data_IF_462988558728
#
_entry.id   IF_462988558728
#
_cell.length_a   1.000
_cell.length_b   1.000
_cell.length_c   1.000
_cell.angle_alpha   90.00
_cell.angle_beta   90.00
_cell.angle_gamma   90.00
#
_symmetry.space_group_name_H-M   'P 1'
#
loop_
_entity.id
_entity.type
_entity.pdbx_description
1 polymer ?
#
# COMPACT_ATOMS: atom_id res chain seq x y z
N UNK A 1 53.86 -48.03 -51.27
CA UNK A 1 52.63 -47.43 -51.89
C UNK A 1 51.73 -47.43 -50.54
N UNK A 2 52.05 -46.13 -49.45
CA UNK A 2 51.21 -45.90 -48.38
C UNK A 2 50.69 -44.59 -48.86
N UNK A 3 49.15 -44.19 -48.76
CA UNK A 3 48.49 -43.17 -48.89
C UNK A 3 48.47 -43.09 -47.32
N UNK A 4 48.81 -41.51 -46.36
CA UNK A 4 48.30 -41.21 -45.89
C UNK A 4 47.19 -40.07 -45.70
N UNK A 5 45.96 -39.95 -45.94
CA UNK A 5 45.13 -39.44 -45.74
C UNK A 5 44.44 -38.02 -44.52
N UNK A 6 45.00 -37.09 -44.65
CA UNK A 6 44.83 -35.93 -44.12
C UNK A 6 43.61 -35.60 -43.67
N UNK A 7 42.73 -35.96 -42.53
CA UNK A 7 41.53 -35.30 -42.61
C UNK A 7 41.59 -33.89 -41.73
N UNK A 8 41.43 -33.17 -42.71
CA UNK A 8 41.24 -31.08 -42.39
C UNK A 8 40.02 -31.59 -41.30
N UNK A 9 39.94 -31.27 -40.08
CA UNK A 9 38.60 -31.23 -38.98
C UNK A 9 38.57 -29.25 -38.92
N UNK A 10 37.61 -28.85 -39.64
CA UNK A 10 37.28 -27.39 -39.30
C UNK A 10 36.37 -27.42 -38.10
N UNK A 11 37.38 -27.11 -37.03
CA UNK A 11 36.42 -26.25 -35.90
C UNK A 11 36.31 -25.14 -35.89
N UNK A 12 34.84 -24.95 -36.06
CA UNK A 12 33.89 -23.86 -36.16
C UNK A 12 33.74 -23.45 -34.79
N UNK A 13 35.05 -22.25 -33.79
CA UNK A 13 34.98 -21.52 -33.08
C UNK A 13 34.01 -20.92 -32.80
N UNK A 14 32.76 -21.01 -32.37
CA UNK A 14 32.59 -20.04 -32.25
C UNK A 14 32.51 -19.03 -31.42
N UNK A 15 32.47 -17.80 -31.91
CA UNK A 15 32.77 -16.36 -31.19
C UNK A 15 32.35 -15.85 -29.97
N UNK A 16 33.13 -15.74 -28.81
CA UNK A 16 32.45 -15.82 -27.73
C UNK A 16 32.05 -14.51 -27.57
N UNK A 17 32.60 -13.45 -28.30
CA UNK A 17 32.51 -11.75 -28.49
C UNK A 17 30.96 -11.70 -28.53
N UNK A 18 30.45 -12.61 -29.28
CA UNK A 18 28.83 -12.17 -29.31
C UNK A 18 27.67 -12.93 -28.36
N UNK A 19 28.09 -13.05 -27.44
CA UNK A 19 27.50 -13.47 -26.28
C UNK A 19 26.95 -11.80 -25.69
N UNK A 20 26.02 -11.22 -25.42
CA UNK A 20 25.38 -10.15 -25.15
C UNK A 20 25.01 -10.80 -23.62
N UNK A 21 25.71 -9.18 -22.33
CA UNK A 21 25.91 -9.74 -20.94
C UNK A 21 24.32 -10.18 -20.54
N UNK A 22 24.20 -11.34 -20.08
CA UNK A 22 22.98 -12.26 -19.74
C UNK A 22 22.57 -10.86 -18.74
N UNK A 23 21.51 -10.75 -19.11
CA UNK A 23 20.69 -9.70 -17.92
C UNK A 23 19.66 -10.75 -17.19
N UNK A 24 20.33 -11.50 -15.99
CA UNK A 24 19.97 -11.72 -14.84
C UNK A 24 19.30 -10.96 -14.14
N UNK A 25 17.62 -11.31 -14.05
CA UNK A 25 16.88 -10.29 -12.48
C UNK A 25 16.81 -11.53 -11.91
N UNK A 26 16.53 -11.56 -10.71
CA UNK A 26 15.90 -11.94 -9.45
C UNK A 26 14.82 -11.98 -8.68
N UNK A 27 13.97 -12.72 -8.09
CA UNK A 27 12.95 -12.12 -7.45
C UNK A 27 12.80 -10.93 -6.24
N UNK A 28 14.21 -10.36 -5.83
CA UNK A 28 14.57 -9.41 -5.21
C UNK A 28 14.67 -8.37 -5.96
N UNK A 29 14.83 -8.53 -7.12
CA UNK A 29 15.27 -7.41 -7.75
C UNK A 29 13.92 -6.41 -7.81
N UNK A 30 14.12 -4.85 -7.41
CA UNK A 30 13.78 -3.97 -7.46
C UNK A 30 13.29 -3.75 -8.97
N UNK A 31 12.13 -3.63 -9.32
CA UNK A 31 11.24 -3.03 -10.21
C UNK A 31 11.51 -1.80 -10.88
N UNK A 32 11.87 -0.98 -10.48
CA UNK A 32 11.65 0.48 -10.87
C UNK A 32 13.05 0.06 -11.53
N UNK A 33 14.36 -0.61 -11.01
CA UNK A 33 15.83 -1.23 -11.86
C UNK A 33 15.51 -2.01 -12.91
N UNK A 34 14.06 -2.76 -13.07
CA UNK A 34 14.03 -2.98 -14.51
C UNK A 34 13.55 -2.85 -15.12
N UNK A 35 12.28 -1.81 -14.88
CA UNK A 35 11.90 -0.36 -15.81
C UNK A 35 12.93 0.49 -16.33
N UNK A 36 13.75 0.45 -15.47
CA UNK A 36 14.70 1.76 -16.16
C UNK A 36 15.83 0.98 -17.03
N UNK A 37 16.33 0.04 -16.92
CA UNK A 37 16.64 -0.58 -17.70
C UNK A 37 16.15 -1.16 -19.12
N UNK A 38 14.78 -1.21 -19.16
CA UNK A 38 14.13 -1.33 -20.36
C UNK A 38 14.25 -0.21 -20.83
N UNK A 39 14.76 1.46 -20.38
CA UNK A 39 14.59 2.70 -20.98
C UNK A 39 13.07 3.04 -20.79
N UNK A 40 11.99 2.81 -18.93
CA UNK A 40 10.91 3.42 -18.89
C UNK A 40 11.78 4.96 -18.62
N UNK A 41 11.13 5.75 -18.50
CA UNK A 41 10.54 7.06 -17.63
C UNK A 41 11.27 6.73 -16.19
N UNK A 42 11.59 7.74 -15.99
CA UNK A 42 11.81 7.90 -14.27
C UNK A 42 10.67 8.60 -13.80
N UNK A 43 9.80 8.37 -12.92
CA UNK A 43 9.11 9.27 -12.08
C UNK A 43 9.62 10.52 -11.90
N UNK A 44 8.44 11.54 -11.57
CA UNK A 44 8.91 12.91 -10.91
C UNK A 44 9.59 12.73 -9.27
N UNK A 45 8.94 11.82 -8.74
CA UNK A 45 9.20 11.36 -7.10
C UNK A 45 10.63 10.22 -7.42
N UNK A 46 11.29 10.14 -8.23
CA UNK A 46 12.53 9.59 -8.34
C UNK A 46 13.66 9.85 -7.43
N UNK A 47 14.37 9.20 -6.94
CA UNK A 47 15.68 9.31 -5.88
C UNK A 47 16.58 8.79 -6.76
N UNK A 48 18.18 9.28 -6.36
CA UNK A 48 19.66 8.80 -6.85
C UNK A 48 19.90 8.08 -6.03
N UNK A 49 19.47 6.90 -6.34
CA UNK A 49 19.87 5.40 -5.29
C UNK A 49 19.30 5.64 -3.91
N UNK A 50 19.48 5.43 -3.08
CA UNK A 50 18.73 4.98 -1.49
C UNK A 50 19.94 5.17 -0.80
N UNK A 51 20.04 6.27 -0.01
CA UNK A 51 20.76 6.54 1.23
C UNK A 51 19.69 5.75 2.54
N UNK A 52 20.70 5.09 3.05
CA UNK A 52 20.20 4.24 4.45
C UNK A 52 20.21 5.24 5.42
N UNK A 53 20.74 5.73 5.64
CA UNK A 53 20.61 6.83 6.71
C UNK A 53 19.52 8.01 6.99
N UNK A 54 19.00 8.12 5.65
CA UNK A 54 18.03 9.01 5.05
C UNK A 54 16.61 8.03 4.95
N UNK A 55 16.55 6.94 4.75
CA UNK A 55 15.58 5.83 4.39
C UNK A 55 15.40 5.64 6.22
N UNK A 56 16.37 5.46 7.08
CA UNK A 56 15.84 5.29 8.29
C UNK A 56 15.50 6.22 9.20
N UNK A 57 15.81 7.36 8.69
CA UNK A 57 15.31 9.19 9.36
C UNK A 57 13.71 8.97 8.89
N UNK A 58 13.60 8.52 7.30
CA UNK A 58 12.13 8.42 6.83
C UNK A 58 11.36 7.37 7.35
N UNK A 59 11.77 6.16 7.66
CA UNK A 59 10.88 5.14 8.20
C UNK A 59 10.68 5.80 9.88
N UNK A 60 11.14 6.25 10.73
CA UNK A 60 10.82 6.93 12.28
C UNK A 60 10.31 7.55 11.36
N UNK A 61 9.97 8.95 10.49
CA UNK A 61 9.04 9.85 10.39
C UNK A 61 7.58 9.06 10.05
N UNK A 62 7.81 8.09 9.40
CA UNK A 62 6.44 7.07 8.94
C UNK A 62 5.82 6.61 10.37
N UNK A 63 6.54 6.18 11.09
CA UNK A 63 6.19 4.98 11.95
C UNK A 63 6.09 5.89 13.32
N UNK A 64 7.03 6.90 13.60
CA UNK A 64 6.98 7.38 14.90
C UNK A 64 6.45 8.85 14.62
N UNK A 65 6.19 9.78 13.56
CA UNK A 65 5.74 11.21 13.60
C UNK A 65 7.17 11.84 14.06
N UNK A 66 8.33 11.55 14.21
CA UNK A 66 9.67 12.41 14.41
C UNK A 66 10.65 11.14 13.62
N UNK A 67 11.71 12.37 13.83
CA UNK A 67 12.93 11.38 13.37
C UNK A 67 14.29 12.59 14.39
N UNK A 68 15.84 12.20 14.01
CA UNK A 68 16.47 13.58 14.39
C UNK A 68 17.06 14.16 13.13
N UNK A 69 17.25 14.92 13.51
CA UNK A 69 18.10 16.25 12.40
C UNK A 69 19.32 15.77 12.27
N UNK A 70 19.67 16.34 11.56
CA UNK A 70 21.01 16.84 11.09
C UNK A 70 22.32 16.81 12.26
N UNK A 71 21.59 17.76 12.95
CA UNK A 71 22.40 17.97 14.06
C UNK A 71 22.39 17.02 15.17
N UNK A 72 21.73 15.97 15.35
CA UNK A 72 21.48 14.98 16.17
C UNK A 72 20.39 15.19 17.06
N UNK A 73 19.56 16.51 17.46
CA UNK A 73 18.84 16.93 18.22
C UNK A 73 17.03 16.28 17.44
N UNK A 74 16.23 16.03 18.36
CA UNK A 74 14.89 15.10 17.51
C UNK A 74 13.91 16.72 17.02
N UNK A 75 13.30 16.08 15.83
CA UNK A 75 12.40 16.83 15.58
C UNK A 75 11.16 17.04 16.21
N UNK A 76 10.34 18.00 15.93
CA UNK A 76 9.16 18.18 16.47
C UNK A 76 8.26 17.24 15.73
N UNK A 77 7.25 16.88 16.73
CA UNK A 77 5.79 15.98 15.90
C UNK A 77 5.93 16.32 14.46
N UNK A 78 5.66 15.55 13.47
CA UNK A 78 4.66 15.48 12.41
C UNK A 78 3.42 16.07 12.56
N UNK A 79 2.72 14.97 13.65
CA UNK A 79 1.29 15.43 14.38
C UNK A 79 1.18 14.40 15.25
N UNK A 80 0.43 15.33 16.42
CA UNK A 80 0.22 14.58 18.19
C UNK A 80 -0.70 13.76 17.93
N UNK A 81 -1.84 13.33 16.91
CA UNK A 81 -2.88 12.54 16.62
C UNK A 81 -2.85 11.37 16.04
N UNK A 82 -1.65 11.58 14.50
CA UNK A 82 -1.56 10.35 13.79
C UNK A 82 -0.51 10.07 13.24
N UNK A 83 0.36 9.26 13.14
CA UNK A 83 1.24 9.05 12.36
C UNK A 83 0.59 7.94 11.27
N UNK A 84 1.82 7.75 9.89
CA UNK A 84 1.01 7.63 8.99
C UNK A 84 0.97 6.32 8.84
N UNK A 85 1.38 5.23 10.11
CA UNK A 85 1.02 3.87 10.35
C UNK A 85 -0.41 3.75 10.84
N UNK A 86 -0.99 4.76 11.43
CA UNK A 86 -2.01 4.47 11.71
C UNK A 86 -3.34 3.90 10.76
N UNK A 87 -3.13 4.75 9.62
CA UNK A 87 -3.80 4.17 8.45
C UNK A 87 -3.49 3.68 7.70
N UNK A 88 -1.80 2.84 7.36
CA UNK A 88 -1.25 2.54 6.14
C UNK A 88 -0.28 1.53 6.54
N UNK A 89 -0.94 0.43 5.88
CA UNK A 89 0.40 -0.81 6.01
C UNK A 89 1.63 -0.72 5.26
N UNK A 90 3.24 -0.96 5.83
CA UNK A 90 4.53 -0.32 5.10
C UNK A 90 4.90 -1.80 4.98
N UNK A 91 3.94 -2.92 4.79
CA UNK A 91 4.13 -4.27 4.48
C UNK A 91 3.10 -4.24 3.15
N UNK A 92 3.57 -5.86 2.76
CA UNK A 92 2.61 -5.54 1.44
C UNK A 92 1.20 -5.99 2.01
N UNK A 93 0.23 -5.65 1.45
CA UNK A 93 -0.79 -6.37 2.07
C UNK A 93 -2.12 -6.72 0.79
N UNK A 94 -1.94 -7.06 -0.06
CA UNK A 94 -2.37 -7.77 -1.25
C UNK A 94 -1.82 -9.15 -1.85
N UNK A 95 -2.44 -10.00 -1.87
CA UNK A 95 -1.89 -11.14 -2.16
C UNK A 95 -1.12 -11.53 -3.58
N UNK A 96 -2.17 -10.37 -4.25
CA UNK A 96 -1.90 -9.72 -5.53
C UNK A 96 -1.59 -8.37 -6.05
N UNK A 97 -0.20 -7.55 -6.09
CA UNK A 97 -0.64 -6.65 -6.15
C UNK A 97 -1.01 -5.96 -7.41
N UNK A 98 -1.47 -6.71 -8.32
CA UNK A 98 -2.26 -5.99 -9.46
C UNK A 98 -3.72 -5.77 -9.67
N UNK A 99 -4.36 -6.39 -8.28
CA UNK A 99 -5.82 -6.92 -7.74
C UNK A 99 -6.26 -6.38 -6.92
N UNK A 100 -7.65 -5.69 -6.93
CA UNK A 100 -8.54 -4.86 -5.92
C UNK A 100 -9.51 -5.82 -5.61
N UNK A 101 -9.28 -6.80 -3.95
CA UNK A 101 -10.04 -7.64 -3.88
C UNK A 101 -10.12 -7.96 -2.37
N UNK A 102 -11.30 -7.00 -1.77
CA UNK A 102 -11.20 -7.17 -0.32
C UNK A 102 -11.21 -8.20 0.52
N UNK A 103 -12.02 -9.10 0.08
CA UNK A 103 -12.05 -10.28 0.58
C UNK A 103 -10.40 -11.11 0.39
N UNK A 104 -9.96 -11.07 -0.46
CA UNK A 104 -8.89 -11.78 -0.68
C UNK A 104 -7.52 -11.25 0.42
N UNK A 105 -8.23 -9.59 0.09
CA UNK A 105 -6.88 -8.93 1.36
C UNK A 105 -7.25 -8.91 2.74
N UNK A 106 -8.36 -9.11 3.44
CA UNK A 106 -8.51 -9.13 4.77
C UNK A 106 -7.77 -11.21 5.16
N UNK A 107 -7.93 -11.80 4.18
CA UNK A 107 -7.71 -13.52 4.44
C UNK A 107 -6.09 -13.20 4.28
N UNK A 108 -5.78 -12.55 3.65
CA UNK A 108 -4.03 -12.40 3.42
C UNK A 108 -3.39 -11.51 4.77
N UNK A 109 -4.08 -10.63 5.13
CA UNK A 109 -3.88 -9.97 6.43
C UNK A 109 -3.73 -10.43 7.94
N UNK A 110 -4.89 -11.27 7.69
CA UNK A 110 -4.93 -12.79 8.64
C UNK A 110 -3.81 -13.73 8.72
N UNK A 111 -3.41 -13.94 7.82
CA UNK A 111 -2.36 -15.51 7.71
C UNK A 111 -0.86 -14.80 7.64
N UNK A 112 -0.85 -13.11 7.66
CA UNK A 112 0.49 -12.66 7.94
C UNK A 112 0.64 -11.68 9.10
N UNK A 113 -0.23 -11.73 10.08
CA UNK A 113 -0.47 -10.47 11.20
C UNK A 113 -0.17 -9.13 10.44
N UNK A 114 -1.72 -8.80 9.44
CA UNK A 114 -1.04 -7.29 9.22
C UNK A 114 -2.23 -6.52 9.83
N UNK A 115 -2.37 -5.30 9.72
CA UNK A 115 -3.71 -4.56 10.09
C UNK A 115 -4.42 -4.45 8.97
N UNK A 116 -5.87 -4.63 9.49
CA UNK A 116 -6.27 -4.61 8.06
C UNK A 116 -7.53 -2.79 8.47
N UNK A 117 -6.24 -1.79 7.55
CA UNK A 117 -6.32 -0.58 7.60
C UNK A 117 -7.30 0.13 6.25
N UNK A 118 -7.58 1.57 6.64
CA UNK A 118 -8.01 2.06 5.89
C UNK A 118 -7.32 2.82 4.22
N UNK A 119 -6.30 3.55 4.40
CA UNK A 119 -5.38 3.61 3.73
C UNK A 119 -4.76 3.07 2.86
N UNK A 120 -4.60 3.64 1.31
CA UNK A 120 -3.99 2.58 0.73
C UNK A 120 -2.47 2.09 1.25
N UNK A 121 -1.87 1.07 0.84
CA UNK A 121 -0.30 0.13 1.56
C UNK A 121 0.54 1.54 0.53
N UNK A 122 1.57 1.61 2.07
CA UNK A 122 2.94 2.19 1.82
C UNK A 122 3.90 1.40 0.78
N UNK A 123 4.17 0.20 0.90
CA UNK A 123 4.64 -0.64 -0.09
C UNK A 123 4.05 -0.83 -1.53
N UNK A 124 5.10 -0.76 -1.97
CA UNK A 124 4.97 -0.46 -3.60
C UNK A 124 4.70 1.05 -3.99
N UNK A 125 4.39 1.84 -2.78
CA UNK A 125 3.34 2.79 -3.24
C UNK A 125 4.45 3.88 -4.49
N UNK A 126 5.84 4.05 -4.39
CA UNK A 126 6.38 4.49 -5.44
C UNK A 126 6.89 4.15 -7.12
N UNK A 127 5.77 2.67 -7.18
CA UNK A 127 5.40 2.47 -8.16
C UNK A 127 4.52 2.63 -9.01
N UNK A 128 3.52 3.72 -8.30
CA UNK A 128 2.12 4.27 -8.42
C UNK A 128 2.17 5.28 -9.21
N UNK A 129 1.48 5.53 -10.35
CA UNK A 129 1.18 6.60 -11.64
C UNK A 129 0.61 7.59 -10.74
N UNK A 130 -0.32 7.23 -10.04
CA UNK A 130 -1.40 8.04 -9.46
C UNK A 130 -1.63 7.89 -7.65
N UNK A 131 -2.05 9.10 -7.28
CA UNK A 131 -2.54 9.05 -5.96
C UNK A 131 -4.04 9.61 -5.23
N UNK A 132 -4.79 9.52 -4.35
CA UNK A 132 -5.96 10.36 -4.29
C UNK A 132 -7.02 10.31 -5.30
N UNK A 133 -6.94 8.25 -6.31
CA UNK A 133 -7.91 8.84 -7.00
C UNK A 133 -9.58 8.71 -6.86
N UNK A 134 -10.16 8.23 -7.83
CA UNK A 134 -11.72 8.30 -7.49
C UNK A 134 -12.31 9.16 -6.46
N UNK A 135 -13.19 8.66 -5.49
CA UNK A 135 -13.78 9.25 -4.91
C UNK A 135 -13.11 10.28 -3.68
N UNK A 136 -11.64 10.55 -3.44
CA UNK A 136 -11.28 11.12 -2.76
C UNK A 136 -11.20 12.62 -3.30
N UNK A 137 -11.28 12.91 -4.62
CA UNK A 137 -11.88 13.96 -5.61
C UNK A 137 -12.83 14.53 -4.95
N UNK A 138 -13.75 13.55 -4.52
CA UNK A 138 -15.12 14.55 -4.02
C UNK A 138 -14.70 15.28 -2.52
N UNK A 139 -14.25 14.05 -1.88
CA UNK A 139 -13.77 14.64 -0.39
C UNK A 139 -13.16 15.71 -0.33
N UNK A 140 -11.88 16.34 -1.30
CA UNK A 140 -10.89 16.40 -1.14
C UNK A 140 -10.25 17.93 -2.05
N UNK A 141 -11.87 17.71 -3.30
CA UNK A 141 -11.49 18.88 -3.95
C UNK A 141 -10.23 19.45 -4.84
N UNK A 142 -9.71 20.66 -5.04
CA UNK A 142 -8.83 20.31 -5.70
C UNK A 142 -7.64 20.22 -5.21
N UNK A 143 -7.87 19.81 -3.45
CA UNK A 143 -6.21 19.30 -3.40
C UNK A 143 -6.09 17.88 -3.65
N UNK A 144 -6.45 16.61 -3.67
CA UNK A 144 -6.76 15.76 -4.42
C UNK A 144 -6.21 15.61 -5.84
N UNK A 145 -6.59 16.21 -6.32
CA UNK A 145 -6.11 16.71 -7.74
C UNK A 145 -4.82 17.43 -8.03
N UNK A 146 -4.03 18.14 -7.43
CA UNK A 146 -2.58 19.00 -7.06
C UNK A 146 -2.00 17.07 -6.51
N UNK A 147 -2.38 16.41 -5.34
CA UNK A 147 -1.79 15.70 -5.26
C UNK A 147 -1.81 14.19 -6.17
N UNK A 148 -2.61 14.21 -6.85
CA UNK A 148 -3.01 12.63 -8.03
C UNK A 148 -1.67 12.47 -8.50
N UNK A 149 -0.54 13.18 -9.22
CA UNK A 149 0.12 13.01 -10.12
C UNK A 149 1.39 13.61 -9.34
N UNK A 150 1.51 13.60 -8.67
CA UNK A 150 2.74 13.85 -7.40
C UNK A 150 3.23 13.55 -6.04
N UNK A 151 3.80 12.48 -5.92
CA UNK A 151 3.33 11.64 -4.65
C UNK A 151 4.01 12.61 -3.28
N UNK A 152 5.17 13.62 -3.54
CA UNK A 152 5.26 14.45 -2.62
C UNK A 152 4.23 14.88 -2.10
N UNK A 153 2.97 15.75 -3.30
CA UNK A 153 1.81 16.60 -2.90
C UNK A 153 0.92 15.49 -2.00
N UNK A 154 0.96 13.90 -2.26
CA UNK A 154 0.25 13.45 -1.72
C UNK A 154 0.77 12.58 -0.54
N UNK A 155 1.97 13.08 -0.08
CA UNK A 155 2.37 12.90 0.99
C UNK A 155 2.09 14.00 1.91
N UNK A 156 2.14 15.61 1.50
CA UNK A 156 1.88 16.63 1.89
C UNK A 156 0.60 16.84 2.72
N UNK A 157 -0.36 16.25 1.22
CA UNK A 157 -1.96 16.38 2.12
C UNK A 157 -2.18 15.52 2.67
N UNK A 158 -1.45 14.74 2.82
CA UNK A 158 -1.81 13.12 4.10
C UNK A 158 -1.24 13.72 5.47
N UNK A 159 0.23 14.22 5.53
CA UNK A 159 0.65 15.07 6.71
C UNK A 159 -0.10 16.27 6.98
N UNK A 160 -1.10 17.17 6.80
CA UNK A 160 -1.96 18.14 6.98
C UNK A 160 -3.16 17.69 7.22
N UNK A 161 -3.97 16.94 6.37
CA UNK A 161 -5.41 16.92 6.26
C UNK A 161 -5.82 15.08 7.00
N UNK A 162 -5.20 14.06 6.99
CA UNK A 162 -5.35 12.92 7.46
C UNK A 162 -4.70 13.12 8.92
N UNK A 163 -3.59 13.29 8.50
CA UNK A 163 -3.11 13.21 10.23
C UNK A 163 -3.12 14.22 10.92
N UNK A 164 -4.13 15.72 10.46
CA UNK A 164 -4.09 16.70 11.38
C UNK A 164 -2.86 17.54 11.83
N UNK A 165 -1.52 17.01 10.64
CA UNK A 165 -0.49 17.82 11.54
C UNK A 165 0.30 19.03 10.85
N UNK A 166 1.68 19.57 10.92
CA UNK A 166 2.15 20.38 9.95
C UNK A 166 2.83 19.59 8.68
N UNK A 167 3.40 20.85 7.92
CA UNK A 167 3.64 19.84 6.55
C UNK A 167 5.43 19.39 7.12
N UNK A 168 5.90 18.33 6.45
CA UNK A 168 7.04 18.13 6.27
C UNK A 168 8.12 19.22 5.73
N UNK A 169 9.12 19.56 6.15
CA UNK A 169 10.13 20.30 5.88
C UNK A 169 11.05 19.15 4.50
N UNK A 170 11.88 20.25 3.66
CA UNK A 170 11.97 19.33 2.71
C UNK A 170 12.66 18.03 2.69
N UNK A 171 13.75 18.69 3.85
CA UNK A 171 14.64 17.31 4.33
C UNK A 171 14.20 15.99 4.92
N UNK A 172 12.94 16.46 5.39
CA UNK A 172 11.69 15.31 5.83
C UNK A 172 11.29 14.02 4.85
N UNK A 173 10.96 15.31 4.18
CA UNK A 173 10.21 14.67 2.73
C UNK A 173 11.43 13.78 1.77
N UNK A 174 12.68 14.10 1.87
CA UNK A 174 13.58 13.15 1.11
C UNK A 174 13.59 12.13 1.97
N UNK A 175 13.81 12.30 3.36
CA UNK A 175 14.13 10.79 4.07
C UNK A 175 12.56 10.23 3.63
N UNK A 176 11.43 10.53 3.95
CA UNK A 176 10.51 9.67 3.28
C UNK A 176 10.41 9.33 2.11
N UNK A 177 10.76 9.82 1.50
CA UNK A 177 11.04 9.49 0.44
C UNK A 177 12.07 8.29 -0.24
N UNK A 178 13.38 8.19 0.70
CA UNK A 178 14.23 7.67 0.84
C UNK A 178 14.02 6.18 1.16
N UNK A 179 12.77 6.17 2.18
CA UNK A 179 12.12 4.88 3.05
C UNK A 179 10.65 4.27 1.68
N UNK A 180 9.96 4.88 1.15
CA UNK A 180 9.02 4.67 0.49
C UNK A 180 9.32 3.88 -0.71
N UNK A 181 11.00 4.48 -0.90
CA UNK A 181 11.40 3.85 -2.54
C UNK A 181 12.98 2.45 -1.79
N UNK A 182 12.98 2.31 -0.57
CA UNK A 182 13.74 1.47 0.29
C UNK A 182 12.60 0.18 0.65
N UNK A 183 11.08 0.11 0.02
CA UNK A 183 10.01 -0.87 0.14
C UNK A 183 9.19 -0.26 -1.04
N UNK A 184 9.68 -0.42 -2.14
CA UNK A 184 9.21 -0.52 -3.71
C UNK A 184 8.97 -2.23 -3.71
N UNK A 185 7.85 -1.94 -5.14
CA UNK A 185 7.85 -3.74 -5.53
C UNK A 185 9.44 -4.07 -6.11
N UNK A 186 9.34 -5.94 -5.43
CA UNK A 186 10.25 -5.82 -6.41
C UNK A 186 9.52 -7.04 -7.32
N UNK A 187 10.98 -7.94 -8.13
CA UNK A 187 9.99 -8.93 -9.40
C UNK A 187 9.23 -10.03 -8.57
N UNK A 188 9.68 -10.23 -7.33
CA UNK A 188 9.01 -11.18 -6.41
C UNK A 188 7.53 -11.20 -6.02
N UNK A 189 7.18 -9.76 -5.96
CA UNK A 189 5.33 -9.01 -5.84
C UNK A 189 4.89 -9.06 -7.11
N UNK A 190 5.56 -9.42 -8.02
CA UNK A 190 4.29 -9.62 -9.52
C UNK A 190 4.07 -11.12 -9.71
N UNK A 191 4.55 -11.80 -8.38
CA UNK A 191 4.24 -13.40 -8.87
C UNK A 191 4.05 -14.31 -10.04
N UNK A 192 5.34 -13.99 -10.65
CA UNK A 192 5.71 -13.79 -12.32
C UNK A 192 6.14 -15.42 -12.73
N UNK A 193 5.56 -16.23 -13.45
CA UNK A 193 5.99 -17.90 -13.34
C UNK A 193 7.64 -17.97 -13.63
N UNK A 194 8.22 -18.75 -13.52
CA UNK A 194 9.42 -19.22 -14.26
C UNK A 194 9.58 -19.13 -15.42
N UNK A 195 8.60 -19.56 -16.11
CA UNK A 195 8.57 -19.31 -17.81
C UNK A 195 8.57 -17.54 -18.07
N UNK A 196 7.73 -17.05 -17.09
CA UNK A 196 7.78 -15.66 -17.59
C UNK A 196 8.76 -14.52 -17.20
N UNK A 197 9.47 -15.35 -16.27
CA UNK A 197 10.98 -14.69 -15.72
C UNK A 197 11.65 -15.39 -16.65
N UNK A 198 11.75 -16.21 -17.92
CA UNK A 198 12.40 -16.51 -18.56
C UNK A 198 12.45 -15.45 -19.39
N UNK A 199 10.72 -15.60 -20.16
CA UNK A 199 10.80 -14.77 -21.27
C UNK A 199 11.40 -13.35 -21.03
N UNK A 200 10.82 -12.84 -20.08
CA UNK A 200 11.29 -11.51 -19.35
C UNK A 200 12.90 -11.21 -20.07
N UNK A 201 13.70 -11.98 -19.49
CA UNK A 201 14.89 -11.94 -19.51
C UNK A 201 15.32 -12.08 -21.28
N UNK A 202 14.57 -12.91 -22.40
CA UNK A 202 14.99 -13.10 -23.19
C UNK A 202 14.36 -11.48 -23.83
N UNK A 203 13.10 -10.97 -23.25
CA UNK A 203 12.89 -9.91 -24.19
C UNK A 203 13.48 -8.32 -23.73
N UNK A 204 14.48 -8.71 -22.71
CA UNK A 204 15.08 -7.61 -21.73
C UNK A 204 16.31 -7.27 -22.71
N UNK A 205 17.26 -8.38 -23.46
CA UNK A 205 18.14 -8.85 -24.41
C UNK A 205 17.47 -8.26 -25.70
N UNK A 206 16.81 -7.72 -26.02
CA UNK A 206 16.29 -7.59 -27.41
C UNK A 206 15.36 -5.99 -27.24
N UNK A 207 16.49 -4.77 -27.20
CA UNK A 207 15.83 -3.32 -27.84
C UNK A 207 14.81 -3.36 -28.00
N UNK A 208 14.23 -4.19 -29.41
CA UNK A 208 13.06 -3.77 -30.18
C UNK A 208 11.60 -4.17 -29.61
N UNK A 209 11.88 -5.07 -28.38
CA UNK A 209 10.74 -5.60 -27.09
C UNK A 209 10.53 -4.52 -25.99
N UNK A 210 11.61 -3.98 -25.58
CA UNK A 210 11.45 -3.10 -24.71
C UNK A 210 10.29 -2.51 -24.09
N UNK A 211 9.73 -1.63 -24.75
CA UNK A 211 8.32 -0.64 -24.73
C UNK A 211 7.25 -2.09 -24.50
N UNK A 212 7.44 -3.13 -25.38
CA UNK A 212 5.88 -3.86 -25.18
C UNK A 212 6.15 -4.67 -23.60
N UNK A 213 7.52 -5.17 -22.82
CA UNK A 213 8.05 -5.49 -22.18
C UNK A 213 7.52 -4.63 -20.62
N UNK A 214 7.98 -3.40 -21.02
CA UNK A 214 7.30 -2.68 -20.03
C UNK A 214 6.08 -2.69 -19.84
N UNK A 215 5.26 -2.46 -20.72
CA UNK A 215 3.89 -2.26 -20.60
C UNK A 215 3.36 -3.90 -19.87
N UNK A 216 3.83 -4.57 -20.55
CA UNK A 216 3.39 -6.31 -19.85
C UNK A 216 3.54 -5.88 -18.46
N UNK A 217 4.79 -5.52 -18.10
CA UNK A 217 5.72 -5.41 -16.56
C UNK A 217 4.55 -4.32 -15.69
N UNK A 218 4.31 -3.51 -16.55
CA UNK A 218 2.88 -2.67 -16.12
C UNK A 218 1.48 -3.20 -15.15
N UNK A 219 1.30 -4.14 -16.33
CA UNK A 219 -0.15 -4.77 -16.63
C UNK A 219 0.21 -5.64 -14.83
N UNK A 220 1.11 -5.84 -14.70
CA UNK A 220 0.81 -7.20 -12.95
C UNK A 220 0.95 -6.26 -11.74
N UNK A 221 0.72 -5.03 -11.98
CA UNK A 221 0.72 -4.22 -10.22
C UNK A 221 -0.47 -3.14 -10.57
N UNK A 222 -0.74 -2.36 -9.58
CA UNK A 222 -1.89 -1.61 -9.87
C UNK A 222 -0.89 0.21 -9.99
N UNK A 223 -1.18 0.77 -10.57
CA UNK A 223 -0.50 1.73 -11.07
C UNK A 223 -1.45 2.84 -10.05
N UNK A 224 -2.32 2.34 -9.68
CA UNK A 224 -2.88 3.82 -9.09
C UNK A 224 -4.16 2.76 -8.02
N UNK A 225 -4.69 2.78 -6.67
CA UNK A 225 -5.28 2.72 -5.54
C UNK A 225 -6.80 3.24 -5.98
N UNK A 226 -7.67 2.41 -6.34
CA UNK A 226 -8.82 3.31 -6.86
C UNK A 226 -9.64 2.98 -5.65
N UNK A 227 -10.52 4.12 -5.58
CA UNK A 227 -11.44 4.13 -3.95
C UNK A 227 -12.46 4.57 -4.70
N UNK A 228 -14.03 4.03 -3.98
CA UNK A 228 -15.48 3.89 -3.90
C UNK A 228 -15.80 4.51 -2.75
N UNK A 229 -16.51 5.38 -2.29
CA UNK A 229 -16.70 5.80 -1.19
C UNK A 229 -18.60 5.46 -1.38
N UNK A 230 -18.75 4.80 -0.21
CA UNK A 230 -20.22 3.94 -0.50
C UNK A 230 -21.09 4.27 1.10
N UNK A 231 -22.60 4.96 0.19
CA UNK A 231 -23.32 4.89 1.49
C UNK A 231 -23.66 3.83 2.22
N UNK A 232 -23.75 4.07 3.71
CA UNK A 232 -24.36 2.87 4.58
C UNK A 232 -25.50 1.92 4.03
N UNK A 233 -25.62 0.75 4.09
CA UNK A 233 -27.16 0.42 3.82
C UNK A 233 -28.04 0.83 4.45
N UNK A 234 -29.08 1.70 4.18
CA UNK A 234 -30.17 1.60 5.13
C UNK A 234 -31.08 0.81 5.55
N UNK A 235 -31.62 1.20 6.79
CA UNK A 235 -31.46 -0.07 8.07
C UNK A 235 -32.62 -1.23 7.83
N UNK A 236 -32.99 -1.16 6.63
CA UNK A 236 -34.15 -2.25 6.16
C UNK A 236 -33.15 -3.46 5.26
N UNK A 237 -32.31 -3.21 4.66
CA UNK A 237 -31.61 -4.11 4.28
C UNK A 237 -30.28 -4.62 4.73
N UNK A 238 -29.90 -3.81 6.17
CA UNK A 238 -28.73 -4.33 7.09
C UNK A 238 -29.20 -5.92 7.71
N UNK A 239 -28.48 -6.18 7.42
CA UNK A 239 -28.32 -8.15 7.77
C UNK A 239 -27.82 -8.02 9.10
N UNK A 240 -27.82 -7.32 10.10
CA UNK A 240 -27.55 -7.20 11.26
C UNK A 240 -26.45 -8.68 11.64
N UNK A 241 -25.51 -8.98 11.23
CA UNK A 241 -24.63 -9.98 11.22
C UNK A 241 -25.34 -11.24 10.79
N UNK A 242 -26.84 -11.81 10.70
CA UNK A 242 -27.07 -12.70 10.28
C UNK A 242 -26.62 -13.08 8.34
N UNK A 243 -25.94 -14.19 8.63
CA UNK A 243 -25.36 -15.12 7.55
C UNK A 243 -23.69 -14.59 7.33
N UNK A 244 -23.67 -13.60 7.93
CA UNK A 244 -22.12 -13.51 8.74
C UNK A 244 -21.14 -14.43 9.33
N UNK A 245 -19.79 -14.30 9.09
CA UNK A 245 -18.92 -15.26 9.86
C UNK A 245 -18.16 -14.59 10.60
N UNK A 246 -18.50 -14.94 12.05
CA UNK A 246 -17.88 -14.11 13.33
C UNK A 246 -16.62 -14.27 13.40
N UNK A 247 -15.91 -15.24 12.85
CA UNK A 247 -14.21 -15.18 13.13
C UNK A 247 -13.23 -14.34 12.11
N UNK A 248 -14.24 -14.36 10.57
CA UNK A 248 -13.76 -12.98 9.83
C UNK A 248 -14.23 -12.02 10.58
N UNK A 249 -15.08 -11.77 11.03
CA UNK A 249 -15.46 -10.34 11.96
C UNK A 249 -14.88 -10.50 13.10
N UNK A 250 -14.21 -11.01 13.89
CA UNK A 250 -13.35 -11.52 14.99
C UNK A 250 -12.11 -10.57 14.25
N UNK A 251 -11.36 -11.04 13.33
CA UNK A 251 -10.45 -10.76 12.60
C UNK A 251 -10.38 -8.89 12.43
N UNK A 252 -11.70 -8.52 11.56
CA UNK A 252 -11.76 -6.75 11.54
C UNK A 252 -11.96 -6.69 12.55
N UNK A 253 -12.72 -6.82 13.39
CA UNK A 253 -12.56 -6.17 14.90
C UNK A 253 -11.31 -5.85 15.43
N UNK A 254 -10.23 -7.33 15.27
CA UNK A 254 -8.87 -7.27 16.14
C UNK A 254 -7.78 -6.08 15.43
N UNK A 255 -7.74 -6.40 13.58
CA UNK A 255 -6.24 -5.87 13.16
C UNK A 255 -6.88 -4.73 12.60
N UNK A 256 -8.35 -4.48 12.33
CA UNK A 256 -8.74 -3.04 12.02
C UNK A 256 -9.09 -2.48 12.89
N UNK A 257 -10.22 -2.46 13.62
CA UNK A 257 -10.92 -1.86 14.40
C UNK A 257 -10.11 -1.28 15.95
N UNK A 258 -9.46 -2.32 16.61
CA UNK A 258 -8.59 -2.14 17.72
C UNK A 258 -7.30 -1.44 17.25
N UNK A 259 -6.63 -1.80 16.26
CA UNK A 259 -5.52 -0.64 15.69
C UNK A 259 -5.21 0.27 16.28
N UNK A 260 -6.51 1.12 15.72
CA UNK A 260 -6.28 2.55 16.43
C UNK A 260 -7.43 2.56 18.01
N UNK A 261 -8.22 1.51 18.69
CA UNK A 261 -9.03 1.82 19.42
C UNK A 261 -9.22 0.71 20.74
N UNK A 262 -7.85 0.37 20.79
CA UNK A 262 -7.11 -0.48 21.37
C UNK A 262 -6.76 0.63 23.07
N UNK A 263 -6.68 -0.29 24.22
CA UNK A 263 -6.25 0.58 25.26
C UNK A 263 -4.48 1.26 25.11
N UNK A 264 -4.83 2.99 25.31
CA UNK A 264 -3.34 3.59 24.98
C UNK A 264 -3.33 3.41 23.39
N UNK A 265 -4.57 3.29 22.58
CA UNK A 265 -4.47 3.80 20.94
C UNK A 265 -4.52 4.98 20.99
N UNK A 266 -4.62 5.62 19.38
CA UNK A 266 -5.03 6.77 18.87
C UNK A 266 -6.13 7.31 18.85
N UNK A 267 -7.30 6.09 19.75
CA UNK A 267 -8.59 6.77 19.59
C UNK A 267 -9.08 7.12 21.10
N UNK A 268 -10.54 8.15 21.49
CA UNK A 268 -10.43 8.46 23.15
C UNK A 268 -11.65 7.30 23.13
N UNK A 269 -11.87 6.45 21.92
CA UNK A 269 -12.67 5.20 22.24
C UNK A 269 -12.10 4.06 22.66
N UNK A 270 -12.03 3.52 23.50
CA UNK A 270 -11.60 2.01 23.25
C UNK A 270 -12.11 1.08 23.31
N UNK A 271 -11.96 0.17 22.65
CA UNK A 271 -12.66 -1.34 22.07
C UNK A 271 -11.77 -2.38 22.98
N UNK A 272 -12.42 -2.77 23.78
CA UNK A 272 -12.04 -4.29 24.34
C UNK A 272 -12.87 -5.48 23.85
N UNK A 273 -13.09 -6.61 24.73
CA UNK A 273 -13.37 -7.67 24.07
C UNK A 273 -15.07 -7.95 25.48
N UNK A 274 -15.00 -6.59 26.11
CA UNK A 274 -16.22 -6.92 27.40
C UNK A 274 -17.49 -6.89 26.69
N UNK A 275 -18.82 -7.61 27.10
CA UNK A 275 -20.42 -7.41 26.97
C UNK A 275 -20.88 -6.32 26.52
N UNK A 276 -20.04 -5.57 27.64
CA UNK A 276 -20.05 -4.04 27.53
C UNK A 276 -20.29 -3.27 26.21
N UNK A 277 -19.28 -3.24 25.80
CA UNK A 277 -18.45 -2.59 24.76
C UNK A 277 -19.09 -3.31 23.25
N UNK A 278 -19.47 -4.70 23.38
CA UNK A 278 -20.24 -5.26 22.40
C UNK A 278 -21.84 -4.54 22.24
N UNK A 279 -22.66 -5.08 23.85
CA UNK A 279 -24.04 -4.53 23.27
C UNK A 279 -23.67 -3.13 23.15
N UNK A 280 -23.29 -2.09 23.55
CA UNK A 280 -23.07 -0.90 23.31
C UNK A 280 -22.81 -0.66 21.55
N UNK A 281 -22.24 -1.20 20.67
CA UNK A 281 -21.98 -1.44 19.30
C UNK A 281 -23.34 -1.77 18.81
N UNK A 282 -23.58 -3.21 19.02
CA UNK A 282 -25.40 -3.47 18.95
C UNK A 282 -25.99 -2.77 18.95
N UNK A 283 -26.53 -2.44 20.02
CA UNK A 283 -27.24 -1.35 20.51
C UNK A 283 -27.26 -0.18 19.09
N UNK A 284 -26.36 0.39 18.60
CA UNK A 284 -26.02 1.46 17.50
C UNK A 284 -26.02 0.75 16.11
N UNK A 285 -26.21 -0.88 16.03
CA UNK A 285 -26.46 -1.38 14.44
C UNK A 285 -27.16 -0.25 13.59
N UNK A 286 -28.74 0.35 14.84
CA UNK A 286 -29.73 0.57 13.50
C UNK A 286 -29.39 2.53 13.62
N UNK A 287 -28.75 2.61 13.94
CA UNK A 287 -28.72 3.83 14.59
C UNK A 287 -27.85 5.14 13.82
N UNK A 288 -28.06 6.37 13.78
CA UNK A 288 -27.27 7.10 12.88
C UNK A 288 -26.45 7.80 13.99
N UNK A 289 -24.97 7.18 14.51
CA UNK A 289 -24.32 7.82 15.54
C UNK A 289 -22.75 7.02 14.93
N UNK A 290 -21.99 7.91 15.35
CA UNK A 290 -20.18 7.71 15.76
C UNK A 290 -20.07 6.23 16.24
N UNK A 291 -21.50 5.30 16.81
CA UNK A 291 -20.75 4.23 17.46
C UNK A 291 -21.70 2.84 16.22
N UNK A 292 -22.04 3.40 15.46
CA UNK A 292 -22.58 2.58 14.38
C UNK A 292 -21.42 2.39 13.26
N UNK A 293 -21.59 0.63 13.61
CA UNK A 293 -20.13 0.27 12.65
C UNK A 293 -20.76 0.07 11.24
N UNK A 294 -22.03 0.72 11.29
CA UNK A 294 -22.24 0.65 9.32
C UNK A 294 -22.16 2.34 9.01
N UNK A 295 -22.46 2.80 10.01
CA UNK A 295 -22.00 4.53 9.65
C UNK A 295 -20.76 4.75 9.54
N UNK A 296 -19.99 4.38 10.79
CA UNK A 296 -18.60 5.10 10.87
C UNK A 296 -17.33 4.42 9.80
N UNK A 297 -17.75 3.09 9.70
CA UNK A 297 -17.02 2.41 8.43
C UNK A 297 -17.24 3.17 6.72
N UNK A 298 -18.15 3.88 6.42
CA UNK A 298 -18.54 4.56 5.28
C UNK A 298 -18.10 5.85 5.33
N UNK A 299 -18.73 6.81 6.54
CA UNK A 299 -18.43 7.98 6.63
C UNK A 299 -16.91 8.54 7.09
N UNK A 300 -16.31 7.81 7.81
CA UNK A 300 -15.24 8.48 8.41
C UNK A 300 -16.23 8.71 9.97
N UNK A 301 -14.94 9.32 10.49
CA UNK A 301 -15.76 10.36 11.80
C UNK A 301 -14.13 11.60 10.97
N UNK A 302 -15.40 12.98 10.99
CA UNK A 302 -14.49 14.15 10.74
C UNK A 302 -13.73 14.73 12.01
N UNK A 303 -12.48 15.56 11.69
CA UNK A 303 -12.60 16.19 13.32
C UNK A 303 -13.44 17.54 13.36
N UNK A 304 -13.95 17.74 14.54
CA UNK A 304 -14.81 19.31 14.93
C UNK A 304 -13.78 19.62 15.88
N UNK A 305 -14.06 21.17 15.84
CA UNK A 305 -13.53 22.25 16.83
C UNK A 305 -13.36 21.70 18.28
N UNK A 306 -11.91 21.89 18.71
CA UNK A 306 -11.88 21.14 19.81
C UNK A 306 -11.41 19.36 20.00
N UNK A 307 -11.57 19.09 19.01
CA UNK A 307 -11.48 17.52 18.51
C UNK A 307 -10.96 16.97 17.37
N UNK A 308 -9.49 17.37 17.24
CA UNK A 308 -9.21 16.76 15.89
C UNK A 308 -9.40 15.44 15.36
N UNK A 309 -9.54 14.51 16.41
CA UNK A 309 -9.09 12.73 16.04
C UNK A 309 -9.95 12.65 15.05
N UNK A 310 -9.62 11.76 13.81
CA UNK A 310 -10.28 11.57 12.57
C UNK A 310 -10.51 10.04 12.36
N UNK A 311 -11.17 9.65 12.02
CA UNK A 311 -11.82 8.01 11.47
C UNK A 311 -11.57 8.00 10.08
N UNK A 312 -10.77 7.65 9.47
CA UNK A 312 -11.09 7.37 7.80
C UNK A 312 -11.93 6.33 7.66
N UNK A 313 -12.72 6.84 6.35
CA UNK A 313 -13.88 5.88 6.21
C UNK A 313 -13.16 4.46 4.62
N UNK A 314 -13.45 3.62 5.05
CA UNK A 314 -12.94 2.34 3.98
C UNK A 314 -13.99 2.70 3.49
N UNK A 315 -13.64 2.83 1.96
CA UNK A 315 -13.55 2.44 0.12
C UNK A 315 -14.35 0.90 0.07
N UNK A 316 -14.72 0.86 -0.76
CA UNK A 316 -15.59 -0.63 -1.40
C UNK A 316 -14.40 -1.45 -1.59
N UNK A 317 -13.21 -0.84 -2.27
CA UNK A 317 -12.03 -1.83 -2.38
C UNK A 317 -10.92 -2.52 -1.03
N UNK A 318 -11.18 -1.60 0.20
CA UNK A 318 -10.33 -1.81 1.23
C UNK A 318 -11.66 -2.56 2.44
N UNK A 319 -12.69 -2.62 2.34
CA UNK A 319 -13.80 -3.11 3.25
C UNK A 319 -14.97 -3.24 2.24
N UNK A 320 -15.16 -4.59 2.38
CA UNK A 320 -16.51 -4.97 1.56
C UNK A 320 -17.76 -4.43 1.97
N UNK A 321 -19.12 -4.66 1.76
CA UNK A 321 -20.32 -4.75 2.85
C UNK A 321 -20.65 -6.16 3.46
N UNK A 322 -20.24 -7.00 3.03
CA UNK A 322 -20.39 -8.56 3.45
C UNK A 322 -19.20 -8.64 4.68
N UNK A 323 -17.71 -7.77 4.19
CA UNK A 323 -17.01 -7.81 5.79
C UNK A 323 -17.47 -7.15 6.81
N UNK A 324 -18.62 -5.69 6.75
CA UNK A 324 -19.10 -5.44 7.67
C UNK A 324 -19.89 -6.43 8.49
N UNK A 325 -20.72 -7.02 7.39
CA UNK A 325 -21.46 -8.06 8.18
C UNK A 325 -21.22 -8.86 8.88
N UNK A 326 -20.01 -9.85 8.61
CA UNK A 326 -19.33 -10.32 9.43
C UNK A 326 -18.67 -9.27 10.98
N UNK A 327 -18.31 -8.66 10.69
CA UNK A 327 -17.90 -7.46 12.03
C UNK A 327 -19.13 -7.23 12.77
N UNK A 328 -20.13 -7.79 12.18
CA UNK A 328 -21.90 -7.21 12.74
C UNK A 328 -22.04 -8.25 13.44
N UNK A 329 -21.93 -9.97 12.90
CA UNK A 329 -21.86 -10.83 13.65
C UNK A 329 -20.71 -11.33 14.62
N UNK A 330 -19.47 -10.85 14.61
CA UNK A 330 -19.11 -10.84 15.90
C UNK A 330 -19.06 -10.04 16.71
N UNK A 331 -19.95 -8.96 16.99
CA UNK A 331 -20.16 -7.89 17.92
C UNK A 331 -21.60 -8.40 18.55
N UNK A 332 -22.40 -9.55 17.78
CA UNK A 332 -23.09 -9.86 18.22
C UNK A 332 -23.31 -11.31 19.12
#
# INVERSE_FOLDING_TARGET
>A
MILIGIIGGIYAFEDASKRSPKVTFDQNTRLSKVLRKLGAESPLHAINGIDSNLAQKGEAIVMQGKTTKPDGSSTNLVSIHYVCTDCHNVKQELPDVGKVDPEARLNYAINNDLPFLQGSGLYGVVNRDSWYNGDYQKKYGQLAKDARNDLTNAIQLCATECSQGRPLTDWEMKAVLHYLWSIELTMGDLNLSDSAMIGLEKAAAEPGKHQDTIKWLQSHYLKASPATFAEPLPNAKRKYGVGGDPQLGKAIYEQGCRHCHYSGGVSNFTLDHSILTFKKLENHFPKYSDYSIYQVLRHGIQPRPGYRPYMPQYTMERMSREQVNHLAAYIK
#
